data_IF_880314113158
#
_entry.id   IF_880314113158
#
_cell.length_a   1.000
_cell.length_b   1.000
_cell.length_c   1.000
_cell.angle_alpha   90.00
_cell.angle_beta   90.00
_cell.angle_gamma   90.00
#
_symmetry.space_group_name_H-M   'P 1'
#
loop_
_entity.id
_entity.type
_entity.pdbx_description
1 polymer ?
#
# COMPACT_ATOMS: atom_id res chain seq x y z
N UNK A 1 22.68 17.67 -14.21
CA UNK A 1 21.53 17.65 -15.22
C UNK A 1 21.67 16.15 -15.55
N UNK A 2 20.67 15.59 -15.97
CA UNK A 2 20.44 13.61 -16.39
C UNK A 2 21.18 13.58 -17.61
N UNK A 3 21.97 13.02 -17.82
CA UNK A 3 22.69 12.49 -19.12
C UNK A 3 21.58 11.86 -20.46
N UNK A 4 20.77 11.42 -20.16
CA UNK A 4 19.69 11.20 -21.00
C UNK A 4 18.71 12.05 -21.64
N UNK A 5 18.17 12.91 -20.29
CA UNK A 5 16.67 14.16 -21.02
C UNK A 5 17.32 15.26 -20.79
N UNK A 6 18.74 15.39 -20.95
CA UNK A 6 19.36 16.93 -20.67
C UNK A 6 18.66 18.13 -20.23
N UNK A 7 18.21 17.75 -19.26
CA UNK A 7 17.79 18.46 -17.87
C UNK A 7 17.95 18.26 -17.05
N UNK A 8 18.19 19.11 -15.57
CA UNK A 8 18.31 19.08 -14.48
C UNK A 8 17.14 18.06 -13.66
N UNK A 9 18.37 17.37 -12.91
CA UNK A 9 17.26 15.84 -12.41
C UNK A 9 15.98 15.91 -11.12
N UNK A 10 16.68 17.37 -11.27
CA UNK A 10 15.18 18.13 -9.81
C UNK A 10 14.07 18.09 -10.66
N UNK A 11 14.03 18.38 -11.91
CA UNK A 11 12.91 18.36 -12.34
C UNK A 11 12.04 17.08 -13.18
N UNK A 12 12.84 16.32 -13.30
CA UNK A 12 12.39 15.10 -13.39
C UNK A 12 11.42 14.39 -12.40
N UNK A 13 12.59 14.39 -11.07
CA UNK A 13 12.10 13.95 -9.99
C UNK A 13 10.34 14.45 -9.52
N UNK A 14 10.74 16.02 -9.45
CA UNK A 14 9.13 16.87 -8.83
C UNK A 14 8.57 16.53 -10.23
N UNK A 15 8.65 16.67 -11.20
CA UNK A 15 7.56 15.71 -12.04
C UNK A 15 6.87 14.65 -12.02
N UNK A 16 7.63 13.45 -11.16
CA UNK A 16 6.99 12.68 -11.01
C UNK A 16 6.23 12.21 -9.63
N UNK A 17 6.96 12.96 -8.47
CA UNK A 17 6.43 12.90 -7.21
C UNK A 17 5.07 12.95 -6.90
N UNK A 18 4.65 13.51 -7.52
CA UNK A 18 3.43 13.88 -7.61
C UNK A 18 1.97 12.83 -7.61
N UNK A 19 2.29 12.12 -8.90
CA UNK A 19 1.97 11.32 -8.83
C UNK A 19 2.20 9.74 -8.05
N UNK A 20 3.43 9.90 -7.88
CA UNK A 20 3.78 8.40 -6.82
C UNK A 20 3.41 8.77 -5.88
N UNK A 21 3.27 9.82 -5.04
CA UNK A 21 2.89 10.08 -3.58
C UNK A 21 1.80 9.67 -3.55
N UNK A 22 0.42 10.22 -5.39
CA UNK A 22 -0.67 9.91 -4.39
C UNK A 22 -0.93 8.76 -4.64
N UNK A 23 -0.21 7.49 -5.87
CA UNK A 23 -0.40 6.76 -6.56
C UNK A 23 -0.25 5.72 -4.37
N UNK A 24 0.52 5.85 -4.01
CA UNK A 24 1.33 5.03 -3.01
C UNK A 24 0.18 5.48 -1.75
N UNK A 25 0.05 6.75 -1.37
CA UNK A 25 -0.96 7.01 -0.53
C UNK A 25 -2.72 6.39 -0.73
N UNK A 26 -2.74 6.50 -1.71
CA UNK A 26 -4.36 6.04 -2.23
C UNK A 26 -3.87 4.33 -2.12
N UNK A 27 -3.05 3.56 -2.07
CA UNK A 27 -2.82 2.18 -2.29
C UNK A 27 -2.79 1.55 -0.55
N UNK A 28 -1.91 2.71 0.18
CA UNK A 28 -1.59 2.68 1.56
C UNK A 28 -3.28 2.81 2.04
N UNK A 29 -4.00 3.61 1.82
CA UNK A 29 -5.34 3.90 2.79
C UNK A 29 -6.09 2.55 1.98
N UNK A 30 -6.38 2.02 0.70
CA UNK A 30 -6.68 0.57 0.13
C UNK A 30 -6.19 -0.54 1.08
N UNK A 31 -4.86 -0.36 1.18
CA UNK A 31 -4.42 -1.61 1.63
C UNK A 31 -4.92 -2.22 3.25
N UNK A 32 -5.19 -0.41 4.00
CA UNK A 32 -5.26 -0.97 5.53
C UNK A 32 -7.00 -1.07 5.68
N UNK A 33 -7.73 -0.21 5.10
CA UNK A 33 -9.12 -0.30 4.86
C UNK A 33 -9.94 -1.50 4.67
N UNK A 34 -8.83 -2.42 3.89
CA UNK A 34 -9.74 -3.59 3.33
C UNK A 34 -8.84 -4.71 4.33
N UNK A 35 -7.00 -4.23 4.48
CA UNK A 35 -6.90 -5.93 5.43
C UNK A 35 -7.24 -5.39 7.09
N UNK A 36 -7.59 -4.29 7.35
CA UNK A 36 -8.19 -4.07 8.80
C UNK A 36 -9.15 -5.18 9.06
N UNK A 37 -10.54 -4.81 8.77
CA UNK A 37 -11.57 -5.37 8.66
C UNK A 37 -11.27 -6.72 8.57
N UNK A 38 -10.96 -7.38 7.07
CA UNK A 38 -10.76 -9.03 7.09
C UNK A 38 -9.83 -9.33 7.90
N UNK A 39 -8.78 -8.75 8.52
CA UNK A 39 -8.13 -9.68 9.84
C UNK A 39 -9.14 -9.47 10.90
N UNK A 40 -9.59 -8.99 11.28
CA UNK A 40 -10.77 -9.06 12.43
C UNK A 40 -11.16 -9.47 12.36
N UNK A 41 -11.58 -9.97 11.01
CA UNK A 41 -13.17 -11.20 11.12
C UNK A 41 -12.52 -12.75 10.96
N UNK A 42 -11.37 -12.51 10.07
CA UNK A 42 -10.48 -14.09 10.58
C UNK A 42 -10.34 -14.48 11.38
N UNK A 43 -9.13 -13.85 12.27
CA UNK A 43 -9.18 -13.73 13.97
C UNK A 43 -10.70 -14.29 14.70
N UNK A 44 -11.32 -13.02 14.75
CA UNK A 44 -12.78 -13.49 15.32
C UNK A 44 -13.02 -14.71 15.16
N UNK A 45 -13.19 -14.83 13.69
CA UNK A 45 -14.14 -16.15 13.29
C UNK A 45 -12.99 -17.33 12.59
N UNK A 46 -12.07 -17.61 13.40
CA UNK A 46 -10.93 -18.59 13.47
C UNK A 46 -11.73 -19.86 12.91
N UNK A 47 -11.40 -20.50 11.92
CA UNK A 47 -11.67 -22.34 11.28
C UNK A 47 -12.96 -21.84 11.26
N UNK A 48 -13.66 -20.65 10.63
CA UNK A 48 -14.82 -20.48 9.43
C UNK A 48 -14.72 -20.77 8.59
N UNK A 49 -15.82 -21.16 7.38
CA UNK A 49 -15.58 -21.60 6.37
C UNK A 49 -14.99 -19.51 5.74
N UNK A 50 -15.41 -18.97 5.84
CA UNK A 50 -14.94 -17.02 5.69
C UNK A 50 -13.75 -16.95 5.88
N UNK A 51 -12.83 -17.58 6.77
CA UNK A 51 -11.68 -17.64 7.88
C UNK A 51 -10.47 -18.34 6.38
N UNK A 52 -11.33 -19.49 6.30
CA UNK A 52 -10.52 -20.42 4.58
C UNK A 52 -10.71 -19.88 3.91
N UNK A 53 -11.57 -18.91 3.58
CA UNK A 53 -11.35 -18.11 1.99
C UNK A 53 -10.55 -16.87 2.04
N UNK A 54 -10.26 -16.49 3.09
CA UNK A 54 -9.81 -15.61 3.48
C UNK A 54 -7.94 -15.90 3.28
N UNK A 55 -8.38 -16.48 4.21
CA UNK A 55 -6.84 -17.36 4.07
C UNK A 55 -6.99 -17.76 2.85
N UNK A 56 -6.68 -18.62 1.74
CA UNK A 56 -6.82 -19.06 0.87
C UNK A 56 -6.14 -17.73 -0.63
N UNK A 57 -7.53 -16.37 -0.27
CA UNK A 57 -7.13 -15.66 -1.09
C UNK A 57 -5.51 -14.79 -0.52
N UNK A 58 -5.58 -14.72 0.61
CA UNK A 58 -4.32 -14.13 1.05
C UNK A 58 -3.13 -14.81 0.52
N UNK A 59 -3.24 -16.06 0.54
CA UNK A 59 -2.37 -17.28 -0.34
C UNK A 59 -1.95 -17.10 -1.34
N UNK A 60 -2.92 -16.70 -2.30
CA UNK A 60 -3.40 -16.81 -3.81
C UNK A 60 -2.35 -15.18 -4.25
N UNK A 61 -3.15 -14.39 -3.20
CA UNK A 61 -2.60 -13.05 -3.14
C UNK A 61 -0.54 -12.74 -3.11
N UNK A 62 -0.07 -13.44 -2.11
CA UNK A 62 0.82 -13.47 -2.50
C UNK A 62 1.85 -14.34 -2.95
N UNK A 63 1.12 -15.27 -3.43
CA UNK A 63 1.72 -16.08 -4.46
C UNK A 63 1.74 -16.14 -6.11
N UNK A 64 0.75 -14.71 -6.32
CA UNK A 64 0.66 -13.49 -7.73
C UNK A 64 1.58 -13.19 -8.55
N UNK A 65 2.58 -12.92 -8.50
CA UNK A 65 3.24 -11.81 -8.92
C UNK A 65 2.55 -10.51 -9.38
N UNK A 66 2.86 -9.61 -8.57
CA UNK A 66 2.23 -8.27 -9.56
C UNK A 66 1.84 -7.79 -10.38
N UNK A 67 2.90 -8.52 -11.80
CA UNK A 67 3.23 -7.62 -12.38
C UNK A 67 2.14 -8.68 -13.56
N UNK A 68 1.95 -10.03 -13.11
CA UNK A 68 1.03 -10.64 -13.49
C UNK A 68 -0.27 -10.46 -13.54
N UNK A 69 -0.78 -10.50 -11.97
CA UNK A 69 -1.84 -10.13 -11.73
C UNK A 69 -2.18 -8.48 -12.47
N UNK A 70 -1.42 -7.64 -12.88
CA UNK A 70 -1.55 -5.92 -13.43
C UNK A 70 -1.88 -6.41 -15.06
N UNK A 71 -1.28 -7.31 -15.74
CA UNK A 71 -1.74 -7.78 -16.96
C UNK A 71 -3.23 -8.51 -17.17
N UNK A 72 -3.32 -9.25 -15.94
CA UNK A 72 -4.68 -10.01 -16.14
C UNK A 72 -5.81 -9.09 -15.77
N UNK A 73 -5.41 -8.23 -15.43
CA UNK A 73 -6.48 -7.20 -14.74
C UNK A 73 -6.81 -5.98 -15.74
N UNK A 74 -5.28 -5.73 -16.47
CA UNK A 74 -5.76 -4.97 -17.84
C UNK A 74 -6.56 -5.66 -18.73
N UNK A 75 -6.14 -7.11 -19.23
CA UNK A 75 -7.07 -7.90 -19.99
C UNK A 75 -8.26 -7.92 -19.76
N UNK A 76 -9.26 -8.18 -18.76
CA UNK A 76 -10.51 -7.97 -18.39
C UNK A 76 -11.01 -6.48 -18.33
N UNK A 77 -10.11 -5.40 -18.49
CA UNK A 77 -10.60 -4.13 -18.42
C UNK A 77 -10.96 -3.81 -19.97
N UNK A 78 -10.01 -4.58 -20.71
CA UNK A 78 -10.52 -4.11 -22.26
C UNK A 78 -11.43 -5.13 -22.85
N UNK A 79 -11.75 -6.51 -22.14
CA UNK A 79 -11.96 -7.46 -22.90
C UNK A 79 -13.72 -6.83 -22.52
N UNK A 80 -13.84 -6.77 -20.87
CA UNK A 80 -15.39 -6.04 -20.41
C UNK A 80 -15.93 -4.89 -19.89
N UNK A 81 -14.93 -4.21 -20.06
CA UNK A 81 -15.05 -2.84 -19.78
C UNK A 81 -15.03 -1.70 -21.26
N UNK A 82 -14.48 -2.52 -21.69
CA UNK A 82 -14.26 -1.61 -23.26
C UNK A 82 -13.16 -0.56 -23.51
N UNK A 83 -12.67 -0.68 -22.20
CA UNK A 83 -11.59 0.78 -22.45
C UNK A 83 -10.73 0.17 -21.66
N UNK A 84 -8.85 0.71 -22.10
CA UNK A 84 -7.49 0.82 -21.71
C UNK A 84 -8.19 1.75 -20.40
N UNK A 85 -6.87 0.85 -19.59
CA UNK A 85 -6.65 1.59 -18.31
C UNK A 85 -5.07 1.69 -17.91
N UNK A 86 -4.42 1.39 -19.36
CA UNK A 86 -3.13 2.01 -19.67
C UNK A 86 -2.87 3.52 -18.92
N UNK A 87 -2.32 3.58 -17.85
CA UNK A 87 -1.89 5.13 -17.23
C UNK A 87 -2.41 5.58 -16.32
N UNK A 88 -2.54 7.12 -16.20
CA UNK A 88 -3.37 7.19 -14.80
C UNK A 88 -4.61 8.46 -15.43
N UNK A 89 -4.39 8.91 -16.76
CA UNK A 89 -5.05 9.58 -17.80
C UNK A 89 -5.49 8.80 -18.98
N UNK A 90 -6.55 9.35 -19.31
CA UNK A 90 -7.29 9.35 -21.18
C UNK A 90 -6.20 10.18 -21.41
N UNK A 91 -6.07 9.75 -22.85
CA UNK A 91 -5.26 10.51 -23.83
C UNK A 91 -6.13 11.98 -24.05
N UNK A 92 -6.96 12.19 -23.68
CA UNK A 92 -7.82 13.59 -24.11
C UNK A 92 -7.29 14.70 -22.34
N UNK A 93 -7.13 13.97 -21.59
CA UNK A 93 -7.22 14.91 -20.34
C UNK A 93 -5.57 15.11 -19.75
N UNK A 94 -4.56 14.03 -20.58
CA UNK A 94 -3.26 13.78 -20.55
C UNK A 94 -2.40 15.08 -20.09
N UNK A 95 -3.00 16.04 -21.02
CA UNK A 95 -2.30 17.75 -20.83
C UNK A 95 -2.83 18.70 -20.75
N UNK A 96 -4.07 18.56 -20.16
CA UNK A 96 -5.23 19.66 -19.77
C UNK A 96 -5.01 19.98 -18.30
N UNK A 97 -4.99 21.14 -18.23
CA UNK A 97 -5.07 21.89 -16.71
C UNK A 97 -5.75 21.31 -15.59
N UNK A 98 -5.91 21.20 -14.12
CA UNK A 98 -6.72 20.58 -13.42
C UNK A 98 -8.07 21.02 -13.57
N UNK A 99 -9.08 20.43 -13.37
CA UNK A 99 -10.50 20.54 -13.28
C UNK A 99 -11.05 19.22 -12.58
N UNK A 100 -12.56 19.29 -12.86
CA UNK A 100 -13.09 18.35 -11.53
C UNK A 100 -13.09 17.28 -12.71
N UNK A 101 -13.06 17.27 -14.35
CA UNK A 101 -13.24 16.06 -14.73
C UNK A 101 -12.08 15.58 -15.24
N UNK A 102 -11.13 15.85 -14.95
CA UNK A 102 -9.91 15.68 -15.05
C UNK A 102 -9.85 14.48 -13.81
N UNK A 103 -9.70 15.11 -12.54
CA UNK A 103 -10.20 14.35 -11.42
C UNK A 103 -10.33 13.38 -11.74
N UNK A 104 -12.09 12.95 -11.88
CA UNK A 104 -13.15 12.34 -12.35
C UNK A 104 -12.32 11.00 -13.40
N UNK A 105 -11.66 11.51 -14.44
CA UNK A 105 -10.49 10.66 -15.14
C UNK A 105 -9.68 9.63 -14.53
N UNK A 106 -8.89 10.94 -13.49
CA UNK A 106 -7.74 10.24 -12.52
C UNK A 106 -8.40 9.14 -11.66
N UNK A 107 -9.83 9.25 -11.11
CA UNK A 107 -10.16 8.17 -10.11
C UNK A 107 -10.58 6.97 -10.97
N UNK A 108 -11.07 7.26 -11.95
CA UNK A 108 -11.58 5.81 -12.90
C UNK A 108 -10.26 5.07 -13.37
N UNK A 109 -9.43 5.91 -13.94
CA UNK A 109 -7.76 4.78 -14.04
C UNK A 109 -7.10 4.54 -12.40
N UNK A 110 -7.23 5.60 -11.64
CA UNK A 110 -6.40 5.01 -10.14
C UNK A 110 -6.79 3.89 -9.88
N UNK A 111 -8.08 3.41 -9.45
CA UNK A 111 -8.25 1.69 -8.71
C UNK A 111 -7.64 0.84 -9.35
N UNK A 112 -7.07 0.51 -10.60
CA UNK A 112 -6.53 -0.42 -11.50
C UNK A 112 -4.86 -0.41 -10.62
N UNK A 113 -4.21 0.89 -10.87
CA UNK A 113 -2.74 0.57 -9.89
C UNK A 113 -2.76 0.24 -8.89
N UNK A 114 -3.82 1.08 -8.07
CA UNK A 114 -4.15 1.44 -6.14
C UNK A 114 -4.53 -0.78 -6.26
N UNK A 115 -5.14 -1.47 -6.94
CA UNK A 115 -5.67 -2.71 -7.07
C UNK A 115 -4.19 -3.64 -6.69
N UNK A 116 -3.73 -3.15 -7.84
CA UNK A 116 -3.01 -4.54 -8.35
C UNK A 116 -1.61 -4.28 -7.32
N UNK A 117 -1.50 -2.89 -7.04
CA UNK A 117 -0.28 -2.71 -5.89
C UNK A 117 -0.79 -3.47 -4.74
N UNK A 118 -1.83 -2.87 -4.63
CA UNK A 118 -2.52 -3.35 -2.58
C UNK A 118 -2.60 -4.83 -2.69
N UNK A 119 -2.86 -5.83 -3.51
CA UNK A 119 -3.06 -7.00 -3.16
C UNK A 119 -2.21 -7.74 -2.53
N UNK A 120 -1.09 -7.67 -2.82
CA UNK A 120 0.30 -8.32 -2.05
C UNK A 120 0.22 -7.59 -0.27
N UNK A 121 0.27 -6.58 -0.34
CA UNK A 121 -0.45 -5.80 1.01
C UNK A 121 -1.16 -6.17 1.80
N UNK A 122 -2.50 -6.23 1.28
CA UNK A 122 -3.75 -6.86 1.81
C UNK A 122 -3.44 -8.19 2.10
N UNK A 123 -2.70 -9.08 1.60
CA UNK A 123 -2.98 -10.42 1.55
C UNK A 123 -1.66 -10.57 2.77
N UNK A 124 -0.56 -9.33 3.18
CA UNK A 124 0.46 -9.58 4.37
C UNK A 124 -0.39 -8.91 5.42
N UNK A 125 -0.90 -7.91 5.39
CA UNK A 125 -1.31 -7.65 6.77
C UNK A 125 -2.65 -7.97 7.16
N UNK A 126 -3.07 -8.41 6.71
CA UNK A 126 -4.39 -9.61 7.02
C UNK A 126 -3.81 -10.95 8.28
N UNK A 127 -3.07 -11.69 7.52
CA UNK A 127 -2.24 -12.29 8.06
C UNK A 127 -1.72 -11.73 9.56
N UNK A 128 -0.76 -10.41 9.30
CA UNK A 128 -0.35 -9.62 10.11
C UNK A 128 -1.77 -9.77 11.12
N UNK A 129 -2.64 -8.65 11.23
CA UNK A 129 -3.59 -8.66 11.93
C UNK A 129 -3.84 -9.76 12.35
N UNK A 130 -4.60 -11.02 12.13
CA UNK A 130 -4.95 -12.15 12.06
C UNK A 130 -4.03 -12.32 13.86
N UNK A 131 -3.13 -12.98 13.10
CA UNK A 131 -1.93 -13.43 14.35
C UNK A 131 -2.00 -12.72 15.48
N UNK A 132 -1.77 -11.35 15.29
CA UNK A 132 -1.55 -10.15 16.56
C UNK A 132 -2.78 -10.55 17.36
N UNK A 133 -4.17 -10.42 16.36
CA UNK A 133 -5.26 -9.95 17.35
C UNK A 133 -5.85 -11.80 17.79
N UNK A 134 -5.39 -12.84 17.11
CA UNK A 134 -5.46 -14.12 17.74
C UNK A 134 -4.78 -14.32 19.36
N UNK A 135 -3.46 -14.00 19.56
CA UNK A 135 -2.91 -13.51 20.17
C UNK A 135 -3.20 -13.24 21.81
N UNK A 136 -3.61 -11.80 21.19
CA UNK A 136 -4.18 -10.85 22.32
C UNK A 136 -5.67 -11.34 22.50
N UNK A 137 -6.49 -12.01 21.42
CA UNK A 137 -7.72 -12.45 22.23
C UNK A 137 -7.84 -14.07 23.15
N UNK A 138 -6.64 -14.72 23.57
CA UNK A 138 -6.82 -15.98 24.72
C UNK A 138 -5.78 -15.16 25.88
N UNK A 139 -5.72 -13.45 25.87
CA UNK A 139 -5.04 -12.89 27.12
C UNK A 139 -6.04 -12.63 28.46
N UNK A 140 -5.81 -12.96 29.69
CA UNK A 140 -6.44 -12.69 30.59
C UNK A 140 -7.48 -11.37 30.97
N UNK A 141 -6.92 -10.31 30.13
CA UNK A 141 -8.18 -9.03 30.22
C UNK A 141 -8.96 -9.15 29.68
N UNK A 142 -9.19 -10.27 28.75
CA UNK A 142 -10.21 -10.32 27.79
C UNK A 142 -10.95 -11.16 28.29
N UNK A 143 -10.76 -12.38 29.09
CA UNK A 143 -11.76 -13.15 29.91
C UNK A 143 -12.28 -12.56 31.04
N UNK A 144 -11.80 -11.42 31.77
CA UNK A 144 -11.77 -10.68 32.67
C UNK A 144 -13.29 -9.97 32.08
N UNK A 145 -13.09 -9.03 30.79
CA UNK A 145 -13.85 -8.41 30.34
C UNK A 145 -15.16 -8.79 29.85
N UNK A 146 -15.30 -10.35 29.24
CA UNK A 146 -16.13 -11.26 29.31
C UNK A 146 -17.06 -11.50 30.70
N UNK A 147 -16.14 -11.35 31.37
CA UNK A 147 -16.79 -12.03 32.97
C UNK A 147 -17.30 -10.90 33.44
N UNK A 148 -17.11 -9.20 33.53
CA UNK A 148 -17.88 -8.18 33.83
C UNK A 148 -18.98 -7.99 32.61
N UNK A 149 -19.13 -8.63 31.96
CA UNK A 149 -20.47 -8.61 30.79
C UNK A 149 -20.37 -7.55 29.81
N UNK A 150 -18.86 -6.92 29.47
CA UNK A 150 -18.71 -6.25 28.25
C UNK A 150 -19.23 -7.30 27.05
N UNK A 151 -20.10 -6.13 26.04
CA UNK A 151 -20.17 -6.78 24.60
C UNK A 151 -19.60 -7.07 24.17
N UNK A 152 -19.35 -8.53 23.15
CA UNK A 152 -18.51 -8.99 22.30
C UNK A 152 -17.69 -8.28 21.77
N UNK A 153 -18.60 -7.15 20.82
CA UNK A 153 -17.96 -6.71 19.78
C UNK A 153 -17.16 -5.48 20.18
N UNK A 154 -17.87 -4.39 21.46
CA UNK A 154 -16.91 -3.56 21.95
C UNK A 154 -15.75 -4.09 22.43
N UNK A 155 -15.98 -5.20 23.54
CA UNK A 155 -14.76 -5.86 24.10
C UNK A 155 -13.86 -5.83 23.32
N UNK A 156 -13.94 -6.60 21.48
CA UNK A 156 -12.79 -7.27 21.23
C UNK A 156 -12.10 -5.91 20.33
N UNK A 157 -13.47 -4.96 19.91
CA UNK A 157 -12.29 -3.68 19.17
C UNK A 157 -11.96 -2.77 20.16
N UNK A 158 -12.30 -2.64 21.39
CA UNK A 158 -11.65 -1.94 22.39
C UNK A 158 -10.29 -1.88 22.84
N UNK A 159 -10.31 -2.90 23.14
CA UNK A 159 -8.81 -3.21 23.85
C UNK A 159 -8.26 -4.48 23.02
N UNK A 160 -8.23 -5.95 23.13
CA UNK A 160 -7.02 -6.73 22.30
C UNK A 160 -6.83 -5.93 20.75
N UNK A 161 -7.76 -5.70 19.55
CA UNK A 161 -7.66 -4.97 18.59
C UNK A 161 -6.70 -3.52 18.56
N UNK A 162 -6.95 -3.22 20.01
CA UNK A 162 -5.99 -1.42 19.89
C UNK A 162 -4.32 -2.18 20.27
N UNK A 163 -4.03 -3.09 21.02
CA UNK A 163 -2.87 -4.13 20.84
C UNK A 163 -2.44 -4.29 20.01
N UNK A 164 -3.57 -5.54 19.27
CA UNK A 164 -3.06 -6.18 18.04
C UNK A 164 -2.63 -4.78 16.63
N UNK A 165 -2.47 -3.58 16.79
CA UNK A 165 -2.49 -2.81 15.59
C UNK A 165 -1.16 -2.63 15.83
N UNK A 166 -0.27 -2.64 16.99
CA UNK A 166 0.79 -2.36 17.11
C UNK A 166 2.07 -3.02 16.12
N UNK A 167 1.87 -3.89 15.94
CA UNK A 167 3.07 -4.02 14.78
C UNK A 167 2.37 -3.99 13.25
N UNK A 168 0.63 -3.51 13.10
CA UNK A 168 0.58 -3.50 12.09
C UNK A 168 0.68 -1.91 11.49
N UNK A 169 0.98 -0.74 12.70
CA UNK A 169 1.47 0.01 12.44
C UNK A 169 2.50 0.29 12.15
N UNK A 170 3.56 -0.81 12.90
CA UNK A 170 5.04 -0.84 12.14
C UNK A 170 4.97 -1.26 11.06
N UNK A 171 4.46 -1.29 10.16
CA UNK A 171 4.64 -2.10 8.53
C UNK A 171 4.65 -0.34 8.08
N UNK A 172 4.41 0.89 8.29
CA UNK A 172 4.07 1.69 7.77
C UNK A 172 5.68 2.19 7.25
N UNK A 173 6.54 1.89 7.81
CA UNK A 173 7.58 2.21 8.13
C UNK A 173 8.86 1.89 6.68
N UNK A 174 7.89 0.47 6.55
CA UNK A 174 8.76 0.02 4.95
C UNK A 174 7.53 -0.11 4.14
N UNK A 175 6.29 -0.46 4.57
CA UNK A 175 5.61 -0.12 3.16
C UNK A 175 5.50 1.08 2.58
N UNK A 176 5.38 2.10 3.14
CA UNK A 176 5.60 3.85 2.33
C UNK A 176 6.85 3.63 1.57
N UNK A 177 7.96 3.11 1.62
CA UNK A 177 9.05 3.33 0.54
C UNK A 177 8.87 2.01 -0.53
N UNK A 178 8.24 0.42 0.31
CA UNK A 178 8.03 -0.24 -1.25
C UNK A 178 6.66 0.38 -2.24
N UNK A 179 5.98 0.93 -1.63
CA UNK A 179 4.69 1.86 -2.21
C UNK A 179 4.87 2.81 -3.23
N UNK A 180 5.71 3.74 -2.72
CA UNK A 180 6.65 4.82 -3.51
C UNK A 180 7.43 4.39 -4.72
N UNK A 181 8.23 3.15 -4.13
CA UNK A 181 9.28 2.63 -5.29
C UNK A 181 8.21 2.22 -6.60
N UNK A 182 7.12 1.55 -6.09
CA UNK A 182 5.98 1.30 -6.85
C UNK A 182 6.73 -0.28 -7.09
N UNK A 183 5.89 -1.30 -7.65
CA UNK A 183 6.54 -2.51 -8.44
C UNK A 183 7.03 -1.56 -9.64
N UNK A 184 8.27 -1.34 -9.77
CA UNK A 184 9.12 -0.79 -11.25
C UNK A 184 8.16 -1.55 -12.07
N UNK A 185 8.35 -2.95 -11.86
CA UNK A 185 7.64 -3.29 -13.30
C UNK A 185 6.39 -3.40 -13.74
N UNK A 186 5.22 -3.52 -12.56
CA UNK A 186 4.15 -2.81 -12.46
C UNK A 186 3.58 -1.70 -13.13
N UNK A 187 4.49 -0.52 -12.76
CA UNK A 187 4.22 0.68 -13.07
C UNK A 187 4.57 0.80 -14.37
N UNK A 188 5.64 0.05 -14.37
CA UNK A 188 5.73 -0.17 -16.58
C UNK A 188 5.05 -0.95 -17.00
N UNK A 189 4.45 -1.79 -16.65
CA UNK A 189 3.40 -2.83 -17.49
C UNK A 189 1.68 -2.25 -18.01
N UNK A 190 1.71 -0.92 -16.66
CA UNK A 190 0.20 -0.32 -16.31
C UNK A 190 0.46 1.27 -16.51
N UNK A 191 1.88 1.52 -17.55
CA UNK A 191 2.51 2.73 -17.83
C UNK A 191 1.66 3.99 -16.92
N UNK A 192 2.07 3.29 -15.81
CA UNK A 192 1.50 4.83 -14.42
C UNK A 192 3.07 5.50 -14.54
N UNK A 193 2.86 7.06 -14.73
CA UNK A 193 3.89 8.18 -14.68
C UNK A 193 4.68 8.33 -13.29
N UNK A 194 4.84 6.94 -12.75
CA UNK A 194 5.76 7.27 -11.52
C UNK A 194 7.00 7.17 -11.69
N UNK A 195 8.10 7.24 -10.50
CA UNK A 195 9.57 7.49 -10.26
C UNK A 195 10.13 5.75 -10.70
N UNK A 196 9.29 4.85 -10.98
CA UNK A 196 9.90 3.62 -11.07
C UNK A 196 10.13 3.30 -12.41
N UNK A 197 9.28 3.60 -13.43
CA UNK A 197 9.26 3.54 -14.67
C UNK A 197 10.97 4.32 -15.06
N UNK A 198 11.25 5.53 -14.43
CA UNK A 198 12.30 6.47 -15.16
C UNK A 198 13.51 5.98 -14.36
N UNK A 199 13.51 5.67 -12.51
CA UNK A 199 14.94 4.32 -12.27
C UNK A 199 15.05 3.65 -13.37
N UNK A 200 14.12 2.40 -13.61
CA UNK A 200 14.52 1.54 -15.05
C UNK A 200 15.17 2.01 -15.99
N UNK A 201 14.59 3.15 -16.49
CA UNK A 201 15.18 3.82 -18.12
C UNK A 201 17.06 4.64 -17.59
N UNK A 202 16.73 5.06 -16.02
CA UNK A 202 18.38 5.54 -15.46
C UNK A 202 18.96 4.80 -15.76
N UNK A 203 18.79 3.31 -15.16
CA UNK A 203 20.16 2.03 -15.00
C UNK A 203 19.93 1.40 -16.69
N UNK A 204 19.03 1.81 -17.31
CA UNK A 204 19.55 1.15 -19.05
C UNK A 204 20.16 2.20 -19.28
N UNK A 205 20.46 3.57 -19.58
CA UNK A 205 21.22 4.27 -20.35
C UNK A 205 21.88 4.95 -19.24
N UNK A 206 22.36 4.34 -18.19
CA UNK A 206 23.57 4.59 -17.36
C UNK A 206 23.55 5.55 -16.72
N UNK A 207 22.38 6.71 -16.83
CA UNK A 207 22.35 8.04 -16.52
C UNK A 207 22.78 7.50 -14.90
N UNK A 208 23.99 7.97 -14.48
CA UNK A 208 24.17 7.78 -12.72
C UNK A 208 23.49 8.98 -11.85
N UNK A 209 23.44 10.54 -12.41
CA UNK A 209 23.15 11.64 -11.55
C UNK A 209 21.35 11.08 -11.77
N UNK A 210 20.56 10.55 -12.39
CA UNK A 210 19.46 10.49 -12.22
C UNK A 210 18.90 9.36 -11.24
N UNK A 211 19.69 8.39 -11.87
CA UNK A 211 19.60 6.66 -10.85
C UNK A 211 20.20 7.02 -9.46
N UNK A 212 20.74 7.98 -9.32
CA UNK A 212 21.83 8.06 -7.94
C UNK A 212 20.91 9.01 -7.04
N UNK A 213 20.22 10.16 -7.48
CA UNK A 213 19.22 10.68 -7.03
C UNK A 213 18.43 10.18 -6.85
N UNK A 214 17.43 9.04 -8.16
CA UNK A 214 15.95 8.56 -7.05
C UNK A 214 16.24 7.64 -5.92
N UNK A 215 17.47 6.80 -6.37
CA UNK A 215 18.02 5.85 -5.38
C UNK A 215 18.00 7.07 -3.70
N UNK A 216 18.77 8.28 -3.77
CA UNK A 216 19.33 8.52 -2.67
C UNK A 216 17.95 9.41 -2.20
N UNK A 217 16.61 9.77 -3.30
CA UNK A 217 15.16 10.12 -3.08
C UNK A 217 14.31 9.36 -1.97
N UNK A 218 14.54 7.91 -2.44
CA UNK A 218 14.14 6.71 -1.88
C UNK A 218 14.71 6.40 -0.89
N UNK A 219 15.66 6.48 -0.28
CA UNK A 219 16.33 5.89 1.39
C UNK A 219 15.96 6.98 2.00
N UNK A 220 15.44 8.44 1.22
CA UNK A 220 15.31 9.53 2.82
C UNK A 220 13.89 8.99 2.92
N UNK A 221 12.44 8.60 1.70
CA UNK A 221 11.85 8.22 2.35
C UNK A 221 11.67 7.01 3.20
N UNK A 222 12.12 5.75 2.99
CA UNK A 222 12.54 4.95 3.70
C UNK A 222 12.82 5.56 5.28
N UNK A 223 13.79 6.48 5.75
CA UNK A 223 13.95 7.44 7.12
C UNK A 223 12.72 8.42 7.19
N UNK A 224 11.89 8.54 6.41
CA UNK A 224 10.88 9.58 6.97
C UNK A 224 9.65 8.45 7.07
N UNK A 225 9.51 7.49 6.51
CA UNK A 225 8.52 6.22 6.52
C UNK A 225 8.85 5.75 7.81
N UNK A 226 10.07 5.11 8.28
CA UNK A 226 10.30 4.89 9.78
C UNK A 226 10.04 5.80 10.70
N UNK A 227 10.71 6.74 10.76
CA UNK A 227 10.02 8.28 11.58
C UNK A 227 8.29 8.08 11.91
N UNK A 228 7.78 8.55 11.11
CA UNK A 228 6.88 8.31 10.70
C UNK A 228 5.76 6.81 11.44
N UNK A 229 6.25 5.98 10.77
CA UNK A 229 6.09 4.31 11.76
C UNK A 229 6.29 4.80 13.23
N UNK A 230 7.17 5.11 14.01
CA UNK A 230 8.10 5.44 15.39
C UNK A 230 6.82 6.55 16.29
N UNK A 231 6.79 7.72 15.18
CA UNK A 231 5.24 8.39 16.46
C UNK A 231 4.28 8.16 15.91
N UNK A 232 4.18 7.28 15.31
CA UNK A 232 2.50 6.95 15.40
C UNK A 232 2.36 5.83 16.46
N UNK A 233 3.62 5.16 16.22
CA UNK A 233 3.53 3.75 17.46
C UNK A 233 3.25 4.50 18.95
N UNK A 234 4.13 5.33 19.21
CA UNK A 234 4.19 6.53 20.40
C UNK A 234 2.68 6.81 20.83
N UNK A 235 2.12 7.57 19.77
CA UNK A 235 0.77 8.28 19.92
C UNK A 235 -0.30 7.03 19.73
N UNK A 236 -0.36 5.98 19.61
CA UNK A 236 -1.26 4.93 19.94
C UNK A 236 -1.15 4.54 20.64
N UNK A 237 0.36 3.62 21.43
CA UNK A 237 0.83 2.82 22.75
C UNK A 237 1.94 3.81 23.36
N UNK A 238 1.12 4.73 24.25
CA UNK A 238 2.31 5.50 24.81
C UNK A 238 3.11 4.83 26.33
N UNK A 239 2.83 3.39 26.10
CA UNK A 239 3.39 2.54 27.24
C UNK A 239 4.89 2.31 26.57
N UNK A 240 5.03 2.23 25.08
CA UNK A 240 6.34 2.53 24.37
C UNK A 240 7.16 3.60 24.65
N UNK A 241 7.49 4.23 25.73
CA UNK A 241 8.51 4.77 26.25
C UNK A 241 9.98 4.59 26.14
N UNK A 242 10.76 4.87 25.38
CA UNK A 242 12.43 4.71 25.42
C UNK A 242 12.84 4.68 26.59
N UNK A 243 12.97 3.33 27.58
CA UNK A 243 13.58 3.56 28.83
C UNK A 243 15.14 4.68 28.56
N UNK A 244 15.60 5.21 28.84
CA UNK A 244 16.68 6.22 28.53
C UNK A 244 17.84 5.24 29.73
#
# INVERSE_FOLDING_TARGET
>A
DSFEYRTPVSNIIWGRLGMTALVAFCTLIFVWLVSFPIGIYSAVRQYSAGDYIVTFFSFLGMATPNFLLGLFVMYLSVVYLGYSVGGLFSPDFANVGWSLARIGDLLHHLWIPVLVLGVAGIAALVRIMRANLLDELHKPYVETGRAKGLPELTLILRYPTRVALNPFISTVGWVLPVLVSGDVIVSSVLSVPTAGPILIQALKTQDMYLGGALIMFQCILVLVGTLLSDLLLVWIDPRIRYDR
#
